data_IF_035211158469
#
_entry.id   IF_035211158469
#
_cell.length_a   1.000
_cell.length_b   1.000
_cell.length_c   1.000
_cell.angle_alpha   90.00
_cell.angle_beta   90.00
_cell.angle_gamma   90.00
#
_symmetry.space_group_name_H-M   'P 1'
#
loop_
_entity.id
_entity.type
_entity.pdbx_description
1 polymer ?
#
# COMPACT_ATOMS: atom_id res chain seq x y z
N UNK A 1 -16.28 12.25 13.20
CA UNK A 1 -17.51 12.56 14.36
C UNK A 1 -17.36 13.33 15.64
N UNK A 2 -17.96 14.31 15.65
CA UNK A 2 -17.58 15.43 16.32
C UNK A 2 -18.41 14.79 17.80
N UNK A 3 -17.99 14.70 18.96
CA UNK A 3 -17.19 14.36 20.12
C UNK A 3 -18.74 14.55 21.23
N UNK A 4 -20.26 14.44 20.54
CA UNK A 4 -21.40 14.35 20.79
C UNK A 4 -21.63 13.05 22.00
N UNK A 5 -21.19 13.62 22.80
CA UNK A 5 -21.82 12.71 24.02
C UNK A 5 -22.70 12.43 24.45
N UNK A 6 -23.98 14.05 24.06
CA UNK A 6 -25.56 13.84 24.41
C UNK A 6 -25.84 12.50 23.22
N UNK A 7 -25.22 12.68 21.88
CA UNK A 7 -26.20 12.18 20.79
C UNK A 7 -25.64 10.97 20.67
N UNK A 8 -24.69 10.36 21.18
CA UNK A 8 -24.03 9.16 22.07
C UNK A 8 -25.05 7.94 22.83
N UNK A 9 -24.99 8.96 23.83
CA UNK A 9 -26.40 8.11 25.04
C UNK A 9 -27.53 7.85 24.22
N UNK A 10 -27.89 8.99 23.65
CA UNK A 10 -29.62 8.60 22.74
C UNK A 10 -29.67 7.69 21.92
N UNK A 11 -28.26 7.60 21.47
CA UNK A 11 -28.20 6.44 20.08
C UNK A 11 -28.16 4.79 21.05
N UNK A 12 -27.28 5.13 22.30
CA UNK A 12 -27.36 3.76 22.75
C UNK A 12 -28.67 3.15 23.57
N UNK A 13 -29.57 4.06 24.19
CA UNK A 13 -30.54 4.04 24.64
C UNK A 13 -32.19 4.33 23.92
N UNK A 14 -31.85 4.05 22.49
CA UNK A 14 -32.83 4.19 21.90
C UNK A 14 -33.52 3.07 21.65
N UNK A 15 -35.11 2.81 21.75
CA UNK A 15 -35.83 1.14 21.59
C UNK A 15 -35.17 0.35 20.07
N UNK A 16 -34.75 -0.69 20.58
CA UNK A 16 -34.33 -1.43 18.91
C UNK A 16 -32.49 -1.05 19.05
N UNK A 17 -32.27 -0.80 19.88
CA UNK A 17 -30.82 -0.76 19.69
C UNK A 17 -30.06 -2.07 19.75
N UNK A 18 -28.85 -2.47 19.02
CA UNK A 18 -28.79 -3.85 19.30
C UNK A 18 -27.37 -3.82 20.04
N UNK A 19 -27.73 -5.14 21.01
CA UNK A 19 -27.28 -5.05 22.52
C UNK A 19 -25.62 -5.71 21.70
N UNK A 20 -25.61 -6.92 20.73
CA UNK A 20 -24.31 -7.21 19.90
C UNK A 20 -23.31 -6.09 19.73
N UNK A 21 -23.77 -4.88 19.27
CA UNK A 21 -23.47 -3.55 18.80
C UNK A 21 -22.89 -3.52 17.94
N UNK A 22 -23.33 -4.26 16.62
CA UNK A 22 -22.55 -4.62 15.49
C UNK A 22 -23.60 -3.67 14.65
N UNK A 23 -22.79 -3.35 13.79
CA UNK A 23 -23.46 -2.14 12.13
C UNK A 23 -23.31 -2.95 11.21
N UNK A 24 -24.35 -3.42 10.72
CA UNK A 24 -24.47 -4.00 8.90
C UNK A 24 -24.33 -2.25 8.57
N UNK A 25 -23.11 -2.00 7.37
CA UNK A 25 -23.04 -0.87 6.94
C UNK A 25 -22.57 -0.95 5.87
N UNK A 26 -22.84 -0.92 4.14
CA UNK A 26 -22.15 -1.20 3.02
C UNK A 26 -20.98 0.06 2.82
N UNK A 27 -21.32 1.31 3.90
CA UNK A 27 -19.70 2.45 4.13
C UNK A 27 -18.48 2.11 4.70
N UNK A 28 -19.03 0.52 5.26
CA UNK A 28 -16.99 0.40 6.18
C UNK A 28 -17.35 -1.51 5.50
N UNK A 29 -16.51 -1.03 4.27
CA UNK A 29 -16.03 -2.28 3.20
C UNK A 29 -15.52 -4.01 3.93
N UNK A 30 -14.91 -3.55 5.30
CA UNK A 30 -13.99 -4.86 5.83
C UNK A 30 -14.60 -5.37 6.48
N UNK A 31 -15.93 -5.43 6.74
CA UNK A 31 -17.00 -6.72 7.56
C UNK A 31 -18.15 -7.60 7.19
N UNK A 32 -17.59 -8.77 6.40
CA UNK A 32 -17.79 -9.99 6.11
C UNK A 32 -18.68 -10.24 7.89
N UNK A 33 -19.95 -9.78 8.10
CA UNK A 33 -20.05 -9.88 9.97
C UNK A 33 -20.57 -9.24 10.44
N UNK A 34 -20.19 -7.69 10.23
CA UNK A 34 -21.05 -6.70 11.00
C UNK A 34 -19.84 -6.22 11.23
N UNK A 35 -19.44 -4.69 11.32
CA UNK A 35 -18.55 -3.92 12.61
C UNK A 35 -19.15 -3.29 13.51
N UNK A 36 -18.08 -3.52 14.86
CA UNK A 36 -18.26 -3.63 15.66
C UNK A 36 -18.50 -2.13 16.28
N UNK A 37 -19.53 -1.37 17.04
CA UNK A 37 -19.19 0.23 17.24
C UNK A 37 -17.82 0.40 18.05
N UNK A 38 -17.32 -0.62 18.62
CA UNK A 38 -16.13 -0.17 19.53
C UNK A 38 -14.96 -0.49 18.27
N UNK A 39 -15.01 -1.20 17.41
CA UNK A 39 -14.32 -1.41 15.78
C UNK A 39 -14.01 0.13 15.69
N UNK A 40 -15.41 0.35 15.27
CA UNK A 40 -15.59 2.13 14.47
C UNK A 40 -14.67 2.99 15.01
N UNK A 41 -15.21 3.58 16.46
CA UNK A 41 -14.42 4.15 17.58
C UNK A 41 -13.31 4.12 16.82
N UNK A 42 -12.18 2.65 17.42
CA UNK A 42 -10.74 2.96 16.95
C UNK A 42 -10.26 3.04 15.49
N UNK A 43 -11.65 3.22 14.33
CA UNK A 43 -11.30 3.37 12.94
C UNK A 43 -11.14 5.22 12.95
N UNK A 44 -12.47 5.49 13.46
CA UNK A 44 -12.07 6.80 13.80
C UNK A 44 -11.65 7.91 14.60
N UNK A 45 -10.55 7.29 15.54
CA UNK A 45 -10.11 7.97 16.89
C UNK A 45 -11.21 8.40 17.64
N UNK A 46 -11.92 7.76 17.82
CA UNK A 46 -12.90 8.47 18.63
C UNK A 46 -13.02 7.81 19.97
N UNK A 47 -12.12 8.58 21.11
CA UNK A 47 -11.59 8.39 22.19
C UNK A 47 -12.27 8.06 23.29
N UNK A 48 -13.60 9.05 22.98
CA UNK A 48 -14.49 8.80 24.56
C UNK A 48 -15.97 8.24 24.14
N UNK A 49 -16.11 8.16 23.19
CA UNK A 49 -17.27 6.85 22.43
C UNK A 49 -16.63 5.36 22.75
N UNK A 50 -15.24 5.25 22.67
CA UNK A 50 -13.93 3.65 22.90
C UNK A 50 -14.68 3.40 24.66
N UNK A 51 -14.46 4.87 25.38
CA UNK A 51 -14.40 5.01 26.78
C UNK A 51 -15.34 4.14 27.36
N UNK A 52 -16.65 4.90 26.55
CA UNK A 52 -17.95 5.20 27.27
C UNK A 52 -18.58 3.65 26.63
N UNK A 53 -18.51 3.02 25.51
CA UNK A 53 -18.40 1.41 25.57
C UNK A 53 -18.11 0.55 26.10
N UNK A 54 -16.45 0.53 26.37
CA UNK A 54 -16.05 -0.15 27.59
C UNK A 54 -16.43 -0.03 28.61
N UNK A 55 -16.53 0.65 29.36
CA UNK A 55 -17.57 1.30 30.63
C UNK A 55 -18.56 1.30 30.60
N UNK A 56 -19.53 1.27 29.59
CA UNK A 56 -21.11 0.71 29.77
C UNK A 56 -21.64 -0.14 29.48
N UNK A 57 -20.69 -0.60 28.27
CA UNK A 57 -21.18 -2.55 27.67
C UNK A 57 -20.21 -3.57 27.96
N UNK A 58 -18.90 -3.16 28.81
CA UNK A 58 -17.80 -4.51 28.67
C UNK A 58 -17.78 -4.37 27.42
N UNK A 59 -17.33 -3.94 25.87
CA UNK A 59 -17.32 -4.61 24.82
C UNK A 59 -16.07 -4.90 24.98
N UNK A 60 -15.96 -5.95 24.10
CA UNK A 60 -14.31 -6.67 23.98
C UNK A 60 -13.59 -6.19 23.11
N UNK A 61 -12.04 -5.69 23.39
CA UNK A 61 -11.21 -5.07 22.64
C UNK A 61 -10.70 -6.64 21.55
N UNK A 62 -11.19 -6.18 20.38
CA UNK A 62 -11.15 -8.00 19.40
C UNK A 62 -9.61 -7.19 18.96
N UNK A 63 -8.72 -8.07 17.90
CA UNK A 63 -7.88 -7.58 17.11
C UNK A 63 -7.90 -6.57 16.43
N UNK A 64 -8.94 -6.45 15.73
CA UNK A 64 -9.56 -5.59 14.42
C UNK A 64 -9.74 -3.77 15.44
N UNK A 65 -10.04 -4.05 17.02
CA UNK A 65 -9.57 -2.73 17.38
C UNK A 65 -7.75 -2.35 17.16
N UNK A 66 -7.13 -3.01 17.97
CA UNK A 66 -5.68 -2.61 17.46
C UNK A 66 -5.58 -2.19 16.16
N UNK A 67 -5.71 -3.07 14.76
CA UNK A 67 -5.59 -2.79 13.44
C UNK A 67 -6.17 -1.83 13.31
N UNK A 68 -7.35 -0.70 13.36
CA UNK A 68 -7.98 0.46 12.98
C UNK A 68 -7.40 1.28 13.84
N UNK A 69 -6.89 1.41 15.33
CA UNK A 69 -6.43 2.01 16.06
C UNK A 69 -4.99 2.87 15.52
N UNK A 70 -5.08 1.96 14.29
CA UNK A 70 -3.50 2.86 13.76
C UNK A 70 -3.40 3.49 12.71
N UNK A 71 -4.97 3.22 12.02
CA UNK A 71 -5.83 3.81 11.39
C UNK A 71 -6.43 5.11 11.86
N UNK A 72 -6.86 4.79 12.87
CA UNK A 72 -7.74 6.51 13.60
C UNK A 72 -6.34 7.24 14.05
N UNK A 73 -5.40 7.27 14.23
CA UNK A 73 -4.87 7.92 14.76
C UNK A 73 -4.49 8.52 16.18
N UNK A 74 -5.30 7.77 16.95
CA UNK A 74 -5.31 8.20 18.34
C UNK A 74 -4.68 7.22 19.15
N UNK A 75 -3.61 7.40 19.77
CA UNK A 75 -2.87 7.20 20.74
C UNK A 75 -3.16 6.67 21.96
N UNK A 76 -4.27 7.02 22.71
CA UNK A 76 -4.78 6.40 23.55
C UNK A 76 -5.57 5.47 23.48
N UNK A 77 -6.53 5.36 22.23
CA UNK A 77 -7.25 4.07 21.73
C UNK A 77 -6.07 2.54 21.40
N UNK A 78 -5.20 3.34 20.88
CA UNK A 78 -3.31 2.43 20.57
C UNK A 78 -3.57 1.57 22.09
N UNK A 79 -2.99 2.43 22.94
CA UNK A 79 -2.16 1.96 23.66
C UNK A 79 -3.57 1.47 25.07
N UNK A 80 -5.19 1.25 24.66
CA UNK A 80 -5.41 0.68 25.47
C UNK A 80 -5.81 -0.89 25.05
N UNK A 81 -5.62 -0.87 23.41
CA UNK A 81 -5.88 -1.96 22.94
C UNK A 81 -4.75 -2.60 22.65
N UNK A 82 -3.62 -2.34 23.44
CA UNK A 82 -2.05 -2.83 23.35
C UNK A 82 -1.92 -3.89 24.77
N UNK A 83 -2.47 -3.28 25.73
CA UNK A 83 -2.95 -3.95 27.07
C UNK A 83 -3.19 -5.51 26.96
N UNK A 84 -3.95 -5.97 25.30
CA UNK A 84 -4.88 -7.20 25.75
C UNK A 84 -4.48 -7.61 24.03
N UNK A 85 -4.24 -7.04 23.32
CA UNK A 85 -3.79 -7.25 21.84
C UNK A 85 -2.14 -7.39 21.45
N UNK A 86 -1.78 -8.21 20.74
CA UNK A 86 -0.40 -8.22 20.00
C UNK A 86 -0.33 -7.63 19.13
N UNK A 87 0.13 -6.86 18.13
CA UNK A 87 0.42 -6.12 16.98
C UNK A 87 0.34 -6.83 15.70
N UNK A 88 0.08 -7.23 14.73
CA UNK A 88 0.55 -7.84 13.39
C UNK A 88 0.52 -6.89 12.15
N UNK A 89 1.12 -8.11 10.88
CA UNK A 89 1.26 -7.50 9.55
C UNK A 89 0.19 -6.14 9.29
N UNK A 90 -1.42 -6.40 10.22
CA UNK A 90 -2.26 -5.40 9.53
C UNK A 90 -1.87 -4.28 10.24
N UNK A 91 -1.52 -4.33 11.37
CA UNK A 91 -1.10 -3.12 12.07
C UNK A 91 0.01 -1.86 11.30
N UNK A 92 0.41 -2.69 11.05
CA UNK A 92 1.90 -2.17 9.68
C UNK A 92 1.26 -0.98 8.36
N UNK A 93 0.24 -2.16 7.74
CA UNK A 93 -0.24 -1.62 6.95
C UNK A 93 -1.37 -0.26 7.47
N UNK A 94 -1.92 -0.65 8.64
CA UNK A 94 -2.93 0.38 8.79
C UNK A 94 -1.91 1.79 9.30
N UNK A 95 -0.88 1.56 10.12
CA UNK A 95 0.16 2.74 10.14
C UNK A 95 1.22 3.46 8.78
N UNK A 96 1.03 2.43 7.87
CA UNK A 96 1.38 3.36 6.75
C UNK A 96 0.33 3.66 5.95
N UNK A 97 -0.73 3.17 6.01
CA UNK A 97 -2.36 4.07 5.11
C UNK A 97 -2.38 5.48 6.29
N UNK A 98 -2.08 5.42 7.08
CA UNK A 98 -2.54 6.36 8.11
C UNK A 98 -1.29 8.04 7.91
N UNK A 99 -0.03 7.22 7.28
CA UNK A 99 1.07 8.57 7.25
C UNK A 99 1.30 8.82 8.20
N UNK A 100 1.38 7.67 9.63
CA UNK A 100 1.67 8.42 10.85
C UNK A 100 3.00 7.63 11.33
N UNK A 101 3.91 8.19 10.70
CA UNK A 101 5.11 7.90 10.76
C UNK A 101 6.09 7.75 12.59
N UNK A 102 5.12 7.84 13.35
CA UNK A 102 5.77 7.77 14.73
C UNK A 102 5.01 5.93 15.37
N UNK A 103 4.01 5.60 14.59
CA UNK A 103 3.52 4.20 14.70
C UNK A 103 4.14 3.42 13.44
N UNK A 104 4.63 3.62 12.22
CA UNK A 104 5.59 2.31 11.72
C UNK A 104 6.91 1.99 12.15
N UNK A 105 7.44 3.83 12.57
CA UNK A 105 8.66 3.30 13.55
C UNK A 105 8.26 2.83 15.26
N UNK A 106 7.41 2.63 15.75
CA UNK A 106 7.19 2.13 16.89
C UNK A 106 6.63 0.56 16.40
N UNK A 107 6.41 0.09 15.50
CA UNK A 107 5.72 -1.27 14.86
C UNK A 107 7.23 -2.00 15.16
N UNK A 108 7.70 -1.08 13.84
CA UNK A 108 8.97 -1.43 13.34
C UNK A 108 9.95 -2.04 14.40
N UNK A 109 10.11 -1.18 15.65
CA UNK A 109 11.09 -1.12 16.52
C UNK A 109 10.79 -1.84 17.56
N UNK A 110 9.74 -1.45 18.39
CA UNK A 110 9.25 -2.31 19.37
C UNK A 110 8.77 -3.52 19.27
N UNK A 111 8.49 -4.39 17.74
CA UNK A 111 7.71 -5.54 17.59
C UNK A 111 8.12 -6.10 16.34
N UNK A 112 9.32 -5.22 16.10
CA UNK A 112 10.04 -6.40 14.72
C UNK A 112 9.11 -6.28 13.51
N UNK A 113 8.37 -5.63 13.39
CA UNK A 113 7.40 -5.85 12.35
C UNK A 113 7.98 -5.18 11.12
N UNK A 114 8.00 -5.70 9.87
CA UNK A 114 9.05 -4.86 8.92
C UNK A 114 8.18 -4.25 7.88
N UNK A 115 8.26 -3.12 7.51
CA UNK A 115 7.68 -1.97 6.79
C UNK A 115 7.45 -2.74 5.44
N UNK A 116 6.66 -2.74 4.83
CA UNK A 116 6.07 -3.30 3.20
C UNK A 116 5.75 -2.15 2.44
N UNK A 117 7.12 -2.42 1.50
CA UNK A 117 7.47 -1.38 0.80
C UNK A 117 6.73 -1.42 -0.40
N UNK A 118 5.92 -2.52 -0.97
CA UNK A 118 4.57 -2.36 -1.61
C UNK A 118 3.52 -1.72 -1.25
N UNK A 119 3.18 -1.98 0.04
CA UNK A 119 2.05 -1.05 0.69
C UNK A 119 2.32 0.60 0.94
N UNK A 120 3.80 0.76 1.17
CA UNK A 120 4.53 2.52 0.87
C UNK A 120 4.56 2.87 -0.31
N UNK A 121 4.64 1.98 -1.22
CA UNK A 121 4.61 2.49 -2.85
C UNK A 121 3.06 2.78 -3.14
N UNK A 122 1.86 1.54 -2.95
CA UNK A 122 0.41 1.90 -3.16
C UNK A 122 0.12 3.15 -2.15
N UNK A 123 0.19 3.54 -1.06
CA UNK A 123 -0.29 4.81 -0.48
C UNK A 123 0.53 5.84 -0.53
N UNK A 124 1.26 5.94 -1.54
CA UNK A 124 2.43 7.02 -1.42
C UNK A 124 2.86 7.31 -0.49
N UNK A 125 3.45 6.54 0.57
CA UNK A 125 4.14 6.85 2.20
C UNK A 125 5.61 6.84 1.77
N UNK A 126 5.81 7.96 1.03
CA UNK A 126 7.69 8.20 1.20
C UNK A 126 8.35 7.91 2.63
N UNK A 127 7.57 8.86 3.53
CA UNK A 127 8.38 8.63 4.72
C UNK A 127 8.44 7.30 5.05
N UNK A 128 7.55 6.10 5.13
CA UNK A 128 7.76 4.66 5.56
C UNK A 128 8.61 4.33 4.64
N UNK A 129 8.83 4.07 3.61
CA UNK A 129 9.84 3.97 2.41
C UNK A 129 10.80 4.54 3.16
N UNK A 130 11.00 5.96 3.16
CA UNK A 130 12.69 6.72 3.57
C UNK A 130 13.16 5.54 5.06
N UNK A 131 12.18 5.42 6.48
CA UNK A 131 12.45 4.83 7.67
C UNK A 131 13.06 3.46 6.92
N UNK A 132 12.29 2.03 6.48
CA UNK A 132 12.56 1.45 6.16
C UNK A 132 14.65 0.99 5.03
N UNK A 133 14.29 2.31 4.17
CA UNK A 133 15.72 2.52 3.75
C UNK A 133 16.93 3.20 4.64
N UNK A 134 16.81 3.45 5.73
CA UNK A 134 17.56 4.27 6.71
C UNK A 134 17.97 3.10 7.66
N UNK A 135 17.14 2.09 7.69
CA UNK A 135 17.33 0.87 8.95
C UNK A 135 17.52 -0.22 8.88
N UNK A 136 17.35 -0.85 7.08
CA UNK A 136 17.61 -1.70 6.64
C UNK A 136 18.94 -1.72 5.48
N UNK A 137 19.31 -0.39 5.22
CA UNK A 137 20.14 -0.30 4.26
C UNK A 137 19.95 -1.14 3.13
N UNK A 138 18.94 -2.21 2.77
CA UNK A 138 18.51 -2.70 1.23
C UNK A 138 18.06 -1.53 -0.12
N UNK A 139 19.65 -1.01 -0.32
CA UNK A 139 19.49 -0.57 -1.55
C UNK A 139 18.51 -0.55 -3.13
N UNK A 140 18.53 -2.27 -2.89
CA UNK A 140 18.37 -2.82 -4.45
C UNK A 140 16.61 -3.26 -4.07
N UNK A 141 16.31 -3.68 -3.06
CA UNK A 141 14.36 -3.34 -2.48
C UNK A 141 14.02 -2.18 -2.42
N UNK A 142 14.84 -1.43 -2.39
CA UNK A 142 14.27 0.46 -2.16
C UNK A 142 14.35 0.48 -3.42
N UNK A 143 15.57 0.18 -4.50
CA UNK A 143 15.74 1.06 -5.62
C UNK A 143 14.21 0.35 -6.85
N UNK A 144 14.02 -0.65 -6.17
CA UNK A 144 12.77 -1.90 -7.37
C UNK A 144 11.35 -0.62 -6.88
N UNK A 145 11.20 -0.27 -5.72
CA UNK A 145 9.90 0.58 -5.54
C UNK A 145 9.51 1.32 -5.53
N UNK A 146 11.48 2.26 -5.78
CA UNK A 146 11.14 3.84 -5.89
C UNK A 146 10.47 4.45 -7.56
N UNK A 147 10.61 3.77 -8.57
CA UNK A 147 9.33 4.36 -9.73
C UNK A 147 7.99 4.71 -9.41
N UNK A 148 7.59 3.71 -8.58
CA UNK A 148 6.48 4.63 -7.92
C UNK A 148 5.90 6.16 -7.42
N UNK A 149 6.87 6.26 -6.78
CA UNK A 149 6.76 8.20 -6.17
C UNK A 149 7.14 9.30 -6.74
N UNK A 150 7.53 8.94 -8.21
CA UNK A 150 7.63 10.01 -9.48
C UNK A 150 8.60 10.49 -8.86
N UNK A 151 9.65 10.07 -7.91
CA UNK A 151 10.75 10.86 -7.75
C UNK A 151 12.30 10.93 -8.78
N UNK A 152 12.33 11.42 -9.89
CA UNK A 152 13.54 10.58 -10.00
C UNK A 152 15.24 10.87 -9.37
N UNK A 153 14.96 12.32 -8.68
CA UNK A 153 15.81 12.56 -7.70
C UNK A 153 16.39 11.13 -6.84
N UNK A 154 15.57 10.57 -6.26
CA UNK A 154 15.09 9.39 -5.76
C UNK A 154 15.90 8.17 -6.11
N UNK A 155 15.59 7.87 -7.19
CA UNK A 155 16.16 6.72 -8.19
C UNK A 155 17.23 7.11 -8.73
N UNK A 156 17.88 8.55 -8.77
CA UNK A 156 19.65 8.67 -9.25
C UNK A 156 20.14 8.86 -7.79
N UNK A 157 19.23 9.25 -6.85
CA UNK A 157 20.16 9.11 -5.82
C UNK A 157 20.59 7.45 -5.37
N UNK A 158 19.62 6.47 -5.74
CA UNK A 158 19.91 4.70 -5.20
C UNK A 158 20.77 4.25 -6.24
N UNK A 159 20.95 5.11 -7.09
CA UNK A 159 21.76 4.92 -8.67
C UNK A 159 23.37 4.71 -8.01
N UNK A 160 23.28 5.80 -7.71
CA UNK A 160 25.05 6.83 -7.07
C UNK A 160 24.99 6.19 -5.58
N UNK A 161 24.34 5.30 -4.95
CA UNK A 161 24.27 4.51 -3.83
C UNK A 161 25.21 2.99 -3.80
N UNK A 162 25.10 2.82 -5.74
CA UNK A 162 25.19 1.44 -6.31
C UNK A 162 23.64 0.19 -6.14
N UNK A 163 23.10 0.67 -6.54
CA UNK A 163 21.65 -0.06 -6.73
C UNK A 163 22.06 -0.95 -8.11
N UNK A 164 21.61 -1.94 -8.61
CA UNK A 164 21.66 -2.69 -9.50
C UNK A 164 20.59 -2.48 -10.12
N UNK A 165 20.82 -1.98 -11.26
CA UNK A 165 19.80 -1.62 -12.89
C UNK A 165 18.82 -2.48 -12.54
N UNK A 166 18.87 -3.71 -12.51
CA UNK A 166 18.33 -4.62 -12.53
C UNK A 166 17.77 -5.31 -11.61
N UNK A 167 18.11 -5.01 -10.56
CA UNK A 167 17.57 -5.90 -9.38
C UNK A 167 15.81 -6.32 -9.35
N UNK A 168 15.26 -7.13 -8.45
CA UNK A 168 14.20 -7.92 -8.48
C UNK A 168 13.65 -7.86 -7.59
N UNK A 169 12.28 -7.95 -7.26
CA UNK A 169 11.70 -7.88 -6.19
C UNK A 169 11.17 -9.28 -5.79
N UNK A 170 10.66 -9.81 -4.78
CA UNK A 170 9.89 -11.13 -4.58
C UNK A 170 8.80 -11.84 -5.98
N UNK A 171 8.50 -11.12 -6.63
CA UNK A 171 7.75 -11.49 -7.85
C UNK A 171 8.41 -11.12 -9.50
N UNK A 172 9.71 -10.86 -9.16
CA UNK A 172 10.77 -10.94 -10.06
C UNK A 172 10.72 -9.71 -10.90
N UNK A 173 10.15 -8.29 -10.57
CA UNK A 173 9.72 -7.43 -11.39
C UNK A 173 11.09 -6.69 -10.85
N UNK A 174 11.04 -6.03 -11.97
CA UNK A 174 12.63 -4.65 -12.03
C UNK A 174 11.91 -3.28 -11.78
N UNK A 175 12.84 -2.51 -11.31
CA UNK A 175 12.26 -1.21 -11.49
C UNK A 175 11.72 -0.31 -12.48
N UNK A 176 11.93 -0.89 -13.57
CA UNK A 176 11.13 -0.58 -15.07
C UNK A 176 9.77 -1.18 -15.08
N UNK A 177 9.70 -2.01 -14.75
CA UNK A 177 8.14 -3.00 -14.74
C UNK A 177 7.02 -2.00 -13.93
N UNK A 178 7.74 -1.13 -12.97
CA UNK A 178 7.24 -0.54 -12.18
C UNK A 178 6.99 0.84 -12.61
N UNK A 179 8.00 1.32 -13.43
CA UNK A 179 8.41 2.51 -14.20
C UNK A 179 7.41 2.34 -15.73
N UNK A 180 7.04 1.28 -16.01
CA UNK A 180 6.01 1.33 -17.18
C UNK A 180 4.51 1.15 -16.68
N UNK A 181 4.21 0.54 -15.25
CA UNK A 181 2.82 0.13 -15.20
C UNK A 181 2.51 1.85 -14.93
N UNK A 182 3.24 2.57 -13.86
CA UNK A 182 3.00 3.90 -13.49
C UNK A 182 3.00 5.31 -14.83
N UNK A 183 3.28 4.38 -15.77
CA UNK A 183 3.53 5.55 -17.05
C UNK A 183 4.53 6.76 -16.33
N UNK A 184 5.55 6.26 -15.61
CA UNK A 184 6.43 7.57 -15.31
C UNK A 184 7.76 7.13 -16.40
N UNK A 185 7.21 8.15 -17.26
CA UNK A 185 8.46 8.13 -18.89
C UNK A 185 9.70 8.57 -18.14
N UNK A 186 9.93 9.36 -17.62
CA UNK A 186 11.35 10.11 -16.93
C UNK A 186 12.39 8.85 -16.16
N UNK A 187 11.70 8.22 -15.12
CA UNK A 187 12.06 7.17 -15.14
C UNK A 187 12.30 5.92 -15.41
N UNK A 188 11.72 5.92 -16.79
CA UNK A 188 11.56 4.73 -17.45
C UNK A 188 13.47 5.55 -18.47
N UNK A 189 13.04 6.08 -18.85
CA UNK A 189 14.22 6.99 -19.44
C UNK A 189 15.42 6.84 -18.96
N UNK A 190 15.44 7.45 -17.69
CA UNK A 190 16.72 6.99 -16.60
C UNK A 190 16.89 5.72 -16.55
N UNK A 191 16.05 4.91 -16.22
CA UNK A 191 16.65 3.19 -16.22
C UNK A 191 17.13 2.38 -17.44
N UNK A 192 16.71 3.27 -18.17
CA UNK A 192 16.97 2.49 -20.02
C UNK A 192 18.45 2.86 -20.44
N UNK A 193 18.78 3.78 -20.09
CA UNK A 193 20.02 4.70 -20.29
C UNK A 193 21.33 4.10 -19.27
N UNK A 194 20.56 3.90 -17.99
CA UNK A 194 21.84 2.96 -17.23
C UNK A 194 21.75 1.50 -17.24
N UNK A 195 21.29 0.99 -18.47
CA UNK A 195 21.13 -0.57 -18.99
C UNK A 195 20.21 -1.62 -18.38
N UNK A 196 18.80 -1.28 -18.16
CA UNK A 196 18.09 -1.84 -17.86
C UNK A 196 17.28 -2.41 -18.72
N UNK A 197 17.55 -4.05 -18.43
CA UNK A 197 16.64 -5.06 -19.56
C UNK A 197 15.19 -5.16 -19.70
N UNK A 198 15.07 -4.43 -21.03
CA UNK A 198 14.02 -3.69 -21.60
C UNK A 198 13.25 -5.09 -21.66
N UNK A 199 13.51 -6.28 -21.82
CA UNK A 199 12.56 -7.54 -22.01
C UNK A 199 13.04 -8.31 -20.73
N UNK A 200 13.17 -7.33 -19.93
CA UNK A 200 12.97 -8.21 -17.89
C UNK A 200 12.02 -9.47 -17.93
N UNK A 201 12.05 -10.60 -17.46
CA UNK A 201 10.63 -11.12 -17.28
C UNK A 201 10.42 -11.55 -16.03
N UNK A 202 9.62 -11.25 -15.19
CA UNK A 202 9.09 -11.15 -13.87
C UNK A 202 8.33 -12.89 -13.86
N UNK A 203 8.28 -13.09 -12.40
CA UNK A 203 8.08 -14.52 -12.46
C UNK A 203 6.69 -15.03 -13.40
N UNK A 204 5.52 -14.18 -13.82
CA UNK A 204 4.37 -14.18 -14.72
C UNK A 204 5.09 -14.65 -15.74
N UNK A 205 6.58 -13.99 -16.34
CA UNK A 205 6.96 -14.01 -17.94
C UNK A 205 6.42 -12.62 -18.61
N UNK A 206 5.56 -12.06 -18.05
CA UNK A 206 5.55 -11.05 -18.49
C UNK A 206 6.18 -9.99 -18.24
N UNK A 207 6.98 -8.54 -19.17
CA UNK A 207 7.66 -7.74 -19.43
C UNK A 207 7.26 -6.49 -18.73
N UNK A 208 8.31 -5.45 -18.98
CA UNK A 208 7.55 -4.30 -18.45
C UNK A 208 6.22 -3.40 -19.75
N UNK A 209 6.78 -4.02 -21.15
CA UNK A 209 5.92 -3.65 -22.24
C UNK A 209 4.20 -4.27 -21.59
N UNK A 210 4.43 -5.68 -21.37
CA UNK A 210 2.99 -6.10 -20.76
C UNK A 210 2.18 -5.22 -19.41
N UNK A 211 3.25 -4.54 -18.73
CA UNK A 211 2.54 -3.58 -17.71
C UNK A 211 2.24 -2.58 -18.34
N UNK A 212 2.88 -1.63 -18.68
CA UNK A 212 2.73 -0.48 -19.82
C UNK A 212 1.03 -0.67 -20.57
N UNK A 213 0.90 -2.04 -21.03
CA UNK A 213 0.00 -1.97 -21.80
C UNK A 213 -1.46 -2.47 -21.11
N UNK A 214 -1.37 -2.77 -19.65
CA UNK A 214 -2.71 -3.62 -18.95
C UNK A 214 -2.97 -2.12 -18.29
N UNK A 215 -2.11 -1.40 -17.85
CA UNK A 215 -2.00 -0.01 -17.23
C UNK A 215 -2.37 0.98 -18.27
N UNK A 216 -2.47 0.98 -19.51
CA UNK A 216 -2.90 2.37 -20.85
C UNK A 216 -1.76 3.47 -20.32
N UNK A 217 -0.03 2.52 -19.81
CA UNK A 217 0.59 3.58 -20.07
C UNK A 217 1.69 4.24 -21.63
N UNK A 218 0.94 5.09 -21.73
CA UNK A 218 1.25 5.19 -23.00
C UNK A 218 2.66 6.17 -23.57
N UNK A 219 2.92 6.82 -22.85
CA UNK A 219 4.19 8.05 -22.48
C UNK A 219 5.33 6.58 -22.56
N UNK A 220 4.82 5.36 -21.53
CA UNK A 220 5.92 4.63 -21.57
C UNK A 220 5.98 3.37 -22.42
N UNK A 221 5.19 3.16 -22.86
CA UNK A 221 4.92 2.43 -24.19
C UNK A 221 5.65 2.51 -25.40
N UNK A 222 5.48 3.67 -26.01
CA UNK A 222 6.52 4.64 -26.68
C UNK A 222 7.90 4.51 -26.82
N UNK A 223 8.10 4.77 -25.56
CA UNK A 223 9.59 4.55 -24.83
C UNK A 223 10.22 3.81 -25.00
N UNK A 224 9.23 2.47 -24.22
CA UNK A 224 9.99 1.11 -24.57
C UNK A 224 9.98 0.23 -25.79
N UNK A 225 8.82 0.43 -26.59
CA UNK A 225 9.12 0.07 -27.91
C UNK A 225 10.07 1.04 -28.93
N UNK A 226 10.28 2.01 -28.84
CA UNK A 226 11.62 2.91 -29.57
C UNK A 226 12.89 2.82 -29.15
N UNK A 227 13.14 1.72 -27.52
CA UNK A 227 14.27 1.38 -27.44
C UNK A 227 14.35 0.06 -27.59
N UNK A 228 13.31 -0.75 -28.50
CA UNK A 228 13.95 -2.48 -28.80
C UNK A 228 12.95 -3.36 -27.75
N UNK A 229 11.87 -2.88 -26.94
CA UNK A 229 10.90 -4.06 -26.77
C UNK A 229 10.46 -4.51 -27.20
N UNK A 230 9.96 -6.07 -27.19
CA UNK A 230 10.13 -7.11 -27.70
C UNK A 230 8.43 -7.10 -27.58
N UNK A 231 7.60 -6.78 -28.68
CA UNK A 231 6.00 -6.56 -28.77
C UNK A 231 5.41 -7.89 -28.79
N UNK A 232 6.02 -8.95 -29.50
CA UNK A 232 5.47 -10.47 -29.50
C UNK A 232 6.08 -11.30 -28.43
N UNK A 233 6.51 -10.87 -27.04
CA UNK A 233 7.36 -11.37 -26.29
C UNK A 233 5.61 -11.90 -25.66
N UNK A 234 5.69 -13.52 -25.58
CA UNK A 234 4.62 -13.96 -24.49
C UNK A 234 5.02 -14.08 -22.78
N UNK A 235 4.02 -14.27 -22.24
CA UNK A 235 3.74 -14.82 -20.97
C UNK A 235 3.71 -15.74 -20.93
N UNK A 236 3.51 -16.46 -19.09
CA UNK A 236 3.11 -17.70 -19.41
C UNK A 236 1.73 -18.34 -19.75
N UNK A 237 0.85 -17.08 -19.60
CA UNK A 237 -0.90 -17.74 -20.24
C UNK A 237 -0.59 -17.70 -21.67
N UNK A 238 0.93 -17.18 -22.08
CA UNK A 238 0.80 -16.80 -24.30
C UNK A 238 -0.19 -15.79 -24.52
N UNK A 239 0.11 -14.82 -23.50
CA UNK A 239 -0.80 -13.43 -23.84
C UNK A 239 0.22 -12.47 -24.00
N UNK A 240 0.12 -11.75 -25.14
CA UNK A 240 1.23 -10.20 -25.37
C UNK A 240 0.99 -9.61 -25.00
N UNK A 241 2.09 -8.39 -24.85
CA UNK A 241 1.17 -6.98 -24.36
C UNK A 241 0.37 -6.19 -25.18
N UNK A 242 -0.12 -6.69 -26.44
CA UNK A 242 -1.05 -6.17 -27.00
C UNK A 242 -2.63 -7.20 -26.92
N UNK A 243 -2.40 -8.40 -26.69
CA UNK A 243 -3.63 -8.84 -26.48
C UNK A 243 -4.39 -8.53 -25.38
N UNK A 244 -3.90 -7.20 -24.56
CA UNK A 244 -4.98 -6.88 -23.45
C UNK A 244 -5.73 -5.88 -23.52
N UNK A 245 -6.62 -5.78 -24.63
CA UNK A 245 -7.89 -4.65 -24.66
C UNK A 245 -7.26 -3.57 -24.90
N UNK A 246 -6.50 -2.54 -25.32
CA UNK A 246 -5.82 -1.38 -25.63
C UNK A 246 -6.33 -1.66 -26.94
N UNK A 247 -6.86 -1.15 -28.01
CA UNK A 247 -6.90 -1.18 -29.54
C UNK A 247 -6.63 0.39 -29.81
N UNK A 248 -6.03 1.49 -29.02
CA UNK A 248 -5.32 2.64 -28.98
C UNK A 248 -3.60 2.03 -29.21
N UNK A 249 -3.41 1.44 -28.54
CA UNK A 249 -1.59 0.64 -28.51
C UNK A 249 -1.41 -0.16 -29.47
N UNK A 250 -2.45 -0.82 -30.66
CA UNK A 250 -1.79 -1.21 -32.14
C UNK A 250 -1.55 -0.20 -32.75
N UNK A 251 -2.08 1.00 -32.74
CA UNK A 251 -1.71 2.05 -33.41
C UNK A 251 -0.24 2.32 -33.36
N UNK A 252 0.23 2.42 -32.03
CA UNK A 252 1.82 2.43 -32.23
C UNK A 252 2.47 1.19 -32.43
N UNK A 253 2.02 0.43 -32.98
CA UNK A 253 2.77 -0.97 -33.47
C UNK A 253 3.08 -1.46 -34.68
N UNK A 254 2.15 -0.45 -35.38
CA UNK A 254 2.42 -0.49 -37.19
C UNK A 254 3.03 0.79 -37.39
#
# INVERSE_FOLDING_TARGET
MDDDKISLITFTEREGFDKKQKLDSDLYPFSKGGISLLELCCYHGSYEYFQFLRTKFQSIITPNCLRYSFLGGNPDIMNECLKVQIPDNKCMKYAIISHNIDFVTFLMNEHNIKIDLELCSQYNNLQSFLVYLDQTYDINTCFVYSPSFHLSSLLEYLISKGADINAKDEDGCTPLHYAAGNNNKETAEILISNGADINAKNKDGSTPLHWAAIDGSKETTEILISNGADINAKDKDGCTPSSNNNQELLQYLL
#
